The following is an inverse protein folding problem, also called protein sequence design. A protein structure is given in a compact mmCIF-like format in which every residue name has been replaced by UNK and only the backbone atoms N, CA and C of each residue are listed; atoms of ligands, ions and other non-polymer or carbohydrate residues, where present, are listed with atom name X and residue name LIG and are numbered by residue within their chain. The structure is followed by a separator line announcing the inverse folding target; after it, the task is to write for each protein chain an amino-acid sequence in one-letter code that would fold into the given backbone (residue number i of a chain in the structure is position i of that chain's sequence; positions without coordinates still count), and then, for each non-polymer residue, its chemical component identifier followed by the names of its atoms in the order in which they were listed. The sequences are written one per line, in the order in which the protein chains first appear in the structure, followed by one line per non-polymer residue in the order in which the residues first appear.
data_IF_705094517429
#
_entry.id   IF_705094517429
#
_cell.length_a   1.000
_cell.length_b   1.000
_cell.length_c   1.000
_cell.angle_alpha   90.00
_cell.angle_beta   90.00
_cell.angle_gamma   90.00
#
_symmetry.space_group_name_H-M   'P 1'
#
loop_
_entity.id
_entity.type
_entity.pdbx_description
1 polymer ?
#
# COMPACT_ATOMS: atom_id res chain seq x y z
N UNK A 1 21.22 1.37 -40.61
CA UNK A 1 20.65 1.37 -39.08
C UNK A 1 21.41 0.34 -38.95
N UNK A 2 21.91 0.93 -38.12
CA UNK A 2 23.36 -0.47 -37.42
C UNK A 2 22.31 -0.77 -36.13
N UNK A 3 22.30 -2.19 -36.29
CA UNK A 3 21.42 -2.83 -35.49
C UNK A 3 22.66 -3.21 -33.91
N UNK A 4 22.64 -1.84 -33.03
CA UNK A 4 23.38 -1.97 -32.03
C UNK A 4 22.76 -3.11 -30.99
N UNK A 5 22.13 -3.61 -31.04
CA UNK A 5 21.78 -5.17 -30.40
C UNK A 5 22.77 -5.57 -30.29
N UNK A 6 23.58 -6.04 -31.78
CA UNK A 6 24.43 -6.83 -32.57
C UNK A 6 25.74 -6.72 -31.60
N UNK A 7 26.30 -5.55 -31.24
CA UNK A 7 27.30 -5.16 -30.91
C UNK A 7 27.46 -4.99 -29.40
N UNK A 8 26.35 -4.77 -28.32
CA UNK A 8 26.06 -4.53 -26.98
C UNK A 8 25.93 -6.20 -26.39
N UNK A 9 25.46 -6.78 -26.84
CA UNK A 9 25.33 -8.46 -26.96
C UNK A 9 26.73 -9.30 -26.88
N UNK A 10 27.42 -9.26 -27.70
CA UNK A 10 28.42 -9.58 -28.19
C UNK A 10 29.81 -9.15 -27.48
N UNK A 11 29.26 -8.31 -26.10
CA UNK A 11 30.90 -8.25 -25.29
C UNK A 11 30.58 -8.85 -23.64
N UNK A 12 31.72 -9.49 -24.19
CA UNK A 12 31.14 -10.58 -22.76
C UNK A 12 31.76 -10.21 -21.24
N UNK A 13 31.80 -8.81 -21.34
CA UNK A 13 33.04 -7.91 -20.16
C UNK A 13 31.04 -6.90 -19.71
N UNK A 14 30.22 -6.54 -19.88
CA UNK A 14 29.31 -5.80 -19.77
C UNK A 14 28.24 -6.73 -18.88
N UNK A 15 29.32 -7.48 -17.60
CA UNK A 15 28.01 -8.08 -16.81
C UNK A 15 27.75 -8.01 -15.84
N UNK A 16 26.48 -7.24 -15.46
CA UNK A 16 26.10 -6.26 -14.51
C UNK A 16 25.46 -5.22 -15.20
N UNK A 17 24.26 -4.83 -14.48
CA UNK A 17 23.45 -3.54 -14.89
C UNK A 17 23.15 -2.82 -15.86
N UNK A 18 24.68 -2.79 -16.94
CA UNK A 18 24.10 -2.22 -18.16
C UNK A 18 23.87 -3.20 -18.91
N UNK A 19 23.08 -3.91 -18.79
CA UNK A 19 22.58 -4.91 -19.93
C UNK A 19 21.65 -4.71 -20.11
N UNK A 20 20.78 -4.44 -19.20
CA UNK A 20 19.31 -4.02 -19.37
C UNK A 20 19.29 -1.88 -19.41
N UNK A 21 20.37 -1.44 -19.55
CA UNK A 21 19.82 0.44 -19.53
C UNK A 21 19.29 0.59 -20.76
N UNK A 22 19.65 0.03 -21.44
CA UNK A 22 18.73 0.96 -23.32
C UNK A 22 17.67 -0.02 -22.93
N UNK A 23 17.27 -1.27 -22.53
CA UNK A 23 15.23 -1.57 -22.32
C UNK A 23 14.67 -0.43 -21.30
N UNK A 24 15.82 0.25 -20.50
CA UNK A 24 14.44 0.87 -19.14
C UNK A 24 14.63 2.46 -20.36
N UNK A 25 15.55 2.59 -20.59
CA UNK A 25 15.54 3.99 -21.82
C UNK A 25 14.63 4.09 -22.95
N UNK A 26 14.28 3.07 -23.33
CA UNK A 26 13.27 2.36 -24.45
C UNK A 26 12.11 2.45 -23.79
N UNK A 27 12.08 1.82 -22.74
CA UNK A 27 10.42 1.84 -22.17
C UNK A 27 10.04 3.00 -21.43
N UNK A 28 11.65 3.81 -21.35
CA UNK A 28 10.99 5.03 -20.69
C UNK A 28 10.31 6.38 -21.53
N UNK A 29 11.33 5.81 -22.72
CA UNK A 29 11.15 7.13 -24.32
C UNK A 29 9.51 6.32 -24.46
N UNK A 30 9.09 5.16 -24.30
CA UNK A 30 7.75 4.51 -25.49
C UNK A 30 6.93 5.00 -23.99
N UNK A 31 6.90 5.40 -22.61
CA UNK A 31 6.21 5.56 -21.60
C UNK A 31 5.71 7.55 -21.63
N UNK A 32 6.74 7.87 -22.21
CA UNK A 32 6.61 9.17 -22.72
C UNK A 32 5.76 9.71 -23.59
N UNK A 33 6.22 8.94 -25.17
CA UNK A 33 6.02 8.99 -26.55
C UNK A 33 4.45 8.86 -26.64
N UNK A 34 3.84 7.81 -25.52
CA UNK A 34 2.56 7.22 -25.48
C UNK A 34 1.51 7.19 -24.11
N UNK A 35 1.37 8.43 -23.44
CA UNK A 35 1.31 7.95 -22.21
C UNK A 35 -0.25 7.55 -21.68
N UNK A 36 -1.26 8.03 -22.63
CA UNK A 36 -2.76 7.22 -22.41
C UNK A 36 -2.37 5.34 -22.54
N UNK A 37 -1.24 5.08 -23.22
CA UNK A 37 -1.12 3.52 -23.84
C UNK A 37 -0.31 2.48 -22.74
N UNK A 38 0.67 3.77 -22.07
CA UNK A 38 1.25 4.19 -20.50
C UNK A 38 1.01 3.20 -19.67
N UNK A 39 -0.19 4.39 -19.05
CA UNK A 39 -1.05 3.93 -18.30
C UNK A 39 -1.96 3.01 -18.21
N UNK A 40 -2.09 2.59 -19.16
CA UNK A 40 -3.33 1.50 -19.60
C UNK A 40 -2.65 0.00 -19.56
N UNK A 41 -1.09 -0.12 -19.87
CA UNK A 41 -0.53 -1.23 -19.75
C UNK A 41 -0.30 -1.20 -18.05
N UNK A 42 0.31 -0.10 -17.68
CA UNK A 42 0.64 -0.10 -16.15
C UNK A 42 -0.82 -0.64 -15.19
N UNK A 43 -1.69 -0.19 -15.55
CA UNK A 43 -3.33 -0.50 -14.93
C UNK A 43 -3.84 -2.19 -15.04
N UNK A 44 -3.16 -2.39 -16.43
CA UNK A 44 -3.29 -4.26 -16.88
C UNK A 44 -2.54 -4.69 -15.80
N UNK A 45 -1.13 -4.74 -15.84
CA UNK A 45 0.25 -4.99 -14.90
C UNK A 45 -0.14 -4.96 -13.53
N UNK A 46 -0.93 -3.82 -13.31
CA UNK A 46 -1.11 -4.28 -11.64
C UNK A 46 -2.54 -4.56 -11.66
N UNK A 47 -3.47 -4.90 -12.54
CA UNK A 47 -4.49 -6.01 -12.30
C UNK A 47 -4.17 -6.99 -12.15
N UNK A 48 -3.53 -7.52 -13.04
CA UNK A 48 -2.51 -8.82 -13.49
C UNK A 48 -1.68 -9.38 -12.18
N UNK A 49 -1.19 -8.96 -11.19
CA UNK A 49 -0.40 -8.70 -10.66
C UNK A 49 -1.07 -8.78 -8.65
N UNK A 50 -1.97 -8.17 -8.93
CA UNK A 50 -2.72 -7.80 -7.60
C UNK A 50 -4.36 -7.91 -7.44
N UNK A 51 -4.84 -7.88 -8.73
CA UNK A 51 -6.40 -8.54 -9.20
C UNK A 51 -6.78 -9.91 -9.13
N UNK A 52 -5.69 -10.45 -9.42
CA UNK A 52 -5.89 -12.14 -9.34
C UNK A 52 -6.10 -12.68 -8.31
N UNK A 53 -7.44 -13.69 -8.08
CA UNK A 53 -7.49 -14.56 -6.92
C UNK A 53 -6.66 -15.79 -6.95
N UNK A 54 -5.92 -15.76 -6.32
CA UNK A 54 -4.26 -16.60 -5.93
C UNK A 54 -4.49 -16.98 -4.26
N UNK A 55 -4.66 -15.98 -3.85
CA UNK A 55 -4.30 -15.95 -1.87
C UNK A 55 -6.11 -16.18 -1.41
N UNK A 56 -5.54 -17.79 -1.17
CA UNK A 56 -7.03 -17.69 -0.15
C UNK A 56 -8.51 -17.92 -0.80
N UNK A 57 -8.48 -17.57 -1.93
CA UNK A 57 -10.11 -17.01 -2.38
C UNK A 57 -9.95 -15.24 -2.51
N UNK A 58 -8.88 -14.76 -2.31
CA UNK A 58 -8.62 -13.00 -2.40
C UNK A 58 -7.56 -12.51 -2.87
N UNK A 59 -8.07 -11.47 -4.10
CA UNK A 59 -7.12 -10.59 -4.49
C UNK A 59 -5.91 -10.01 -2.87
N UNK A 60 -5.52 -9.78 -3.43
CA UNK A 60 -4.37 -8.97 -3.13
C UNK A 60 -4.72 -7.72 -1.62
N UNK A 61 -5.40 -7.06 -2.51
CA UNK A 61 -6.03 -5.88 -2.09
C UNK A 61 -7.46 -6.50 -0.97
N UNK A 62 -8.00 -7.39 -1.35
CA UNK A 62 -9.30 -7.59 -0.70
C UNK A 62 -8.44 -7.99 0.68
N UNK A 63 -7.40 -9.63 0.30
CA UNK A 63 -6.51 -9.61 1.87
C UNK A 63 -5.69 -8.72 2.62
N UNK A 64 -5.66 -7.75 2.10
CA UNK A 64 -5.09 -6.42 2.56
C UNK A 64 -6.07 -5.95 3.48
N UNK A 65 -7.38 -5.57 2.67
CA UNK A 65 -8.10 -4.81 3.82
C UNK A 65 -9.07 -5.80 4.55
N UNK A 66 -8.59 -6.76 4.63
CA UNK A 66 -9.43 -7.87 5.50
C UNK A 66 -8.41 -7.89 6.43
N UNK A 67 -7.09 -7.93 6.70
CA UNK A 67 -5.78 -7.82 7.28
C UNK A 67 -5.78 -6.78 8.14
N UNK A 68 -6.15 -5.38 8.15
CA UNK A 68 -6.02 -4.14 8.27
C UNK A 68 -7.16 -3.36 8.89
N UNK A 69 -8.26 -4.22 8.68
CA UNK A 69 -9.55 -4.21 9.44
C UNK A 69 -9.65 -4.95 10.74
N UNK A 70 -8.64 -6.12 11.15
CA UNK A 70 -7.91 -6.44 12.33
C UNK A 70 -8.04 -5.69 13.50
N UNK A 71 -7.50 -4.70 13.48
CA UNK A 71 -7.10 -3.84 14.42
C UNK A 71 -8.57 -3.02 14.86
N UNK A 72 -9.44 -2.40 14.08
CA UNK A 72 -10.92 -1.50 13.96
C UNK A 72 -11.51 -3.04 14.28
N UNK A 73 -11.74 -3.78 14.08
CA UNK A 73 -12.58 -4.89 14.58
C UNK A 73 -12.42 -5.57 16.21
N UNK A 74 -11.36 -5.36 16.84
CA UNK A 74 -10.67 -5.54 18.04
C UNK A 74 -11.41 -4.13 18.65
N UNK A 75 -10.87 -3.07 18.12
CA UNK A 75 -11.89 -1.85 19.12
C UNK A 75 -12.88 -1.76 18.82
N UNK A 76 -13.82 -1.83 17.65
CA UNK A 76 -15.14 -1.47 16.96
C UNK A 76 -15.75 -2.91 17.21
N UNK A 77 -16.30 -3.98 17.58
CA UNK A 77 -16.79 -5.42 17.44
C UNK A 77 -18.15 -5.16 16.62
N UNK A 78 -18.77 -4.07 17.02
CA UNK A 78 -20.22 -4.07 16.65
C UNK A 78 -20.53 -3.72 15.32
N UNK A 79 -19.17 -3.20 14.68
CA UNK A 79 -19.02 -2.46 13.50
C UNK A 79 -19.49 -3.78 12.41
N UNK A 80 -18.88 -4.85 12.71
CA UNK A 80 -18.96 -5.63 11.83
C UNK A 80 -20.01 -7.16 12.17
N UNK A 81 -20.49 -7.79 11.40
CA UNK A 81 -21.24 -9.49 11.31
C UNK A 81 -20.28 -10.78 12.18
N UNK A 82 -21.00 -11.50 12.61
CA UNK A 82 -20.02 -12.53 13.29
C UNK A 82 -19.52 -13.47 11.83
N UNK A 83 -19.96 -13.28 10.71
CA UNK A 83 -19.46 -14.05 9.11
C UNK A 83 -17.96 -12.82 9.10
N UNK A 84 -18.27 -11.50 9.37
CA UNK A 84 -17.38 -10.64 9.00
C UNK A 84 -16.25 -10.52 9.51
N UNK A 85 -16.61 -10.73 11.15
CA UNK A 85 -15.26 -10.76 11.99
C UNK A 85 -14.85 -12.30 11.90
N UNK A 86 -15.08 -13.74 11.74
CA UNK A 86 -14.78 -14.61 11.53
C UNK A 86 -13.85 -14.76 9.97
N UNK A 87 -13.94 -14.21 9.16
CA UNK A 87 -13.45 -13.93 8.12
C UNK A 87 -12.21 -12.81 8.14
N UNK A 88 -12.10 -11.71 8.67
CA UNK A 88 -11.05 -10.83 9.34
C UNK A 88 -10.14 -11.81 10.38
N UNK A 89 -10.46 -12.55 10.88
CA UNK A 89 -9.54 -13.22 11.79
C UNK A 89 -8.85 -14.29 11.30
N UNK A 90 -9.64 -14.83 9.91
CA UNK A 90 -8.73 -15.67 9.05
C UNK A 90 -7.92 -14.86 8.55
N UNK A 91 -8.61 -14.22 7.81
CA UNK A 91 -7.36 -13.14 6.65
C UNK A 91 -5.85 -13.07 7.74
N UNK A 92 -6.36 -12.21 9.09
CA UNK A 92 -5.33 -11.79 9.69
C UNK A 92 -4.64 -13.10 10.25
N UNK A 93 -4.98 -14.02 10.63
CA UNK A 93 -3.87 -15.30 11.68
C UNK A 93 -3.04 -15.70 9.63
N UNK A 94 -3.90 -15.69 8.53
CA UNK A 94 -3.07 -16.30 7.88
C UNK A 94 -2.06 -15.26 7.38
N UNK A 95 -2.15 -13.78 6.80
CA UNK A 95 -1.47 -12.98 6.60
C UNK A 95 0.10 -13.10 8.15
N UNK A 96 -0.43 -13.21 8.89
CA UNK A 96 0.45 -12.97 10.14
C UNK A 96 1.38 -14.32 9.82
N UNK A 97 0.89 -15.65 10.08
CA UNK A 97 1.80 -16.77 9.77
C UNK A 97 2.56 -16.55 8.65
N UNK A 98 2.30 -16.09 7.48
CA UNK A 98 2.99 -15.94 5.94
C UNK A 98 4.22 -15.14 6.27
N UNK A 99 3.58 -13.43 6.75
CA UNK A 99 4.79 -12.86 6.90
C UNK A 99 5.68 -13.44 7.97
N UNK A 100 5.67 -14.04 9.07
CA UNK A 100 6.73 -14.42 10.04
C UNK A 100 7.61 -16.16 9.46
N UNK A 101 6.96 -16.41 8.34
CA UNK A 101 7.71 -17.53 7.11
C UNK A 101 8.96 -17.75 7.18
N UNK A 102 9.71 -18.03 7.19
CA UNK A 102 11.45 -17.61 6.33
C UNK A 102 11.22 -17.54 4.86
N UNK A 103 11.64 -16.45 4.35
CA UNK A 103 11.63 -16.55 2.84
C UNK A 103 12.42 -17.53 2.22
N UNK A 104 13.11 -18.38 2.84
CA UNK A 104 13.50 -19.89 2.31
C UNK A 104 12.85 -20.51 2.25
N UNK A 105 11.43 -20.61 2.85
CA UNK A 105 10.41 -21.50 2.46
C UNK A 105 9.05 -20.69 2.33
N UNK A 106 9.42 -19.77 1.37
CA UNK A 106 8.48 -18.94 0.79
C UNK A 106 8.30 -19.75 -1.02
N UNK A 107 7.43 -20.69 -0.94
CA UNK A 107 7.25 -21.77 -2.16
C UNK A 107 6.98 -20.81 -3.55
N UNK A 108 6.25 -19.87 -3.31
CA UNK A 108 5.38 -19.18 -4.84
C UNK A 108 6.53 -18.02 -4.85
N UNK A 109 6.36 -17.68 -6.04
CA UNK A 109 6.66 -16.01 -6.92
C UNK A 109 5.04 -15.39 -6.50
N UNK A 110 4.40 -15.40 -5.85
CA UNK A 110 3.04 -14.80 -5.76
C UNK A 110 3.29 -14.95 -4.09
N UNK A 111 3.35 -15.45 -3.69
CA UNK A 111 4.15 -15.35 -2.02
C UNK A 111 4.84 -14.22 -1.64
N UNK A 112 5.83 -13.82 -2.49
CA UNK A 112 6.53 -13.37 -2.98
C UNK A 112 6.45 -11.64 -2.73
N UNK A 113 6.04 -12.00 -3.77
CA UNK A 113 5.58 -10.33 -4.17
C UNK A 113 4.04 -9.81 -3.18
N UNK A 114 3.25 -10.95 -2.52
CA UNK A 114 2.65 -10.52 -1.90
C UNK A 114 2.67 -9.87 -0.18
N UNK A 115 3.83 -10.37 0.09
CA UNK A 115 4.49 -10.34 1.40
C UNK A 115 5.32 -8.57 0.89
N UNK A 116 5.98 -8.38 -0.56
CA UNK A 116 5.93 -7.11 -1.04
C UNK A 116 5.09 -6.41 -0.93
N UNK A 117 3.78 -6.48 -1.26
CA UNK A 117 2.91 -5.20 -1.09
C UNK A 117 2.18 -5.42 0.01
N UNK A 118 2.46 -5.77 1.19
CA UNK A 118 2.11 -5.67 2.19
C UNK A 118 2.86 -5.19 3.31
N UNK A 119 4.50 -5.08 3.25
CA UNK A 119 5.51 -4.23 3.64
C UNK A 119 5.64 -2.85 2.76
N UNK A 120 5.48 -2.36 1.48
CA UNK A 120 4.70 -1.67 1.00
C UNK A 120 3.83 -0.34 1.18
N UNK A 121 2.83 -1.06 1.34
CA UNK A 121 1.44 -0.86 1.77
C UNK A 121 1.76 -0.42 3.43
N UNK A 122 2.57 -0.81 4.56
CA UNK A 122 2.57 -0.57 5.75
C UNK A 122 3.32 0.76 5.44
N UNK A 123 4.28 1.07 5.02
CA UNK A 123 5.35 2.04 4.64
C UNK A 123 4.89 3.33 4.20
N UNK A 124 3.71 3.20 3.08
CA UNK A 124 3.03 4.48 2.61
C UNK A 124 2.09 4.69 3.98
N UNK A 125 1.36 3.96 4.71
CA UNK A 125 0.52 4.09 5.86
C UNK A 125 1.31 4.80 7.21
N UNK A 126 2.33 4.96 7.39
CA UNK A 126 3.18 5.29 8.18
C UNK A 126 3.63 6.80 7.53
N UNK A 127 4.48 6.25 6.28
CA UNK A 127 4.96 7.67 5.71
C UNK A 127 3.70 8.83 5.67
N UNK A 128 2.34 8.20 5.08
CA UNK A 128 1.06 9.07 4.60
C UNK A 128 0.83 9.43 6.75
N UNK A 129 0.86 9.13 7.38
CA UNK A 129 0.83 9.40 8.83
C UNK A 129 1.87 10.15 9.23
N UNK A 130 2.84 10.27 9.28
CA UNK A 130 3.99 11.24 9.72
C UNK A 130 4.01 12.45 8.87
N UNK A 131 3.21 12.73 7.35
CA UNK A 131 3.33 14.04 7.03
C UNK A 131 1.87 15.03 7.51
N UNK A 132 0.66 14.15 8.76
CA UNK A 132 0.26 15.50 9.76
C UNK A 132 1.15 15.78 10.91
N UNK A 133 2.24 16.00 10.08
CA UNK A 133 3.14 16.94 11.16
C UNK A 133 1.90 17.73 12.00
N UNK A 134 2.36 18.66 13.65
CA UNK A 134 1.42 19.07 14.17
C UNK A 134 1.41 20.28 13.82
N UNK A 135 -0.26 20.77 13.35
CA UNK A 135 -0.26 22.55 13.08
C UNK A 135 -1.21 23.33 14.01
N UNK A 136 -0.66 23.73 14.94
CA UNK A 136 -0.96 24.41 15.63
C UNK A 136 -1.84 24.53 16.87
N UNK A 137 -1.05 24.98 17.62
CA UNK A 137 -1.27 25.85 18.92
C UNK A 137 -1.05 27.00 18.81
N UNK A 138 -2.70 27.57 18.39
CA UNK A 138 -2.63 29.27 18.62
C UNK A 138 -3.23 29.51 19.74
N UNK A 139 -3.30 29.86 21.03
CA UNK A 139 -3.12 30.50 21.93
C UNK A 139 -4.07 31.73 21.27
N UNK A 140 -5.45 31.22 22.85
CA UNK A 140 -6.23 32.67 22.88
C UNK A 140 -6.80 32.44 23.77
N UNK A 141 -6.03 32.39 25.59
CA UNK A 141 -6.47 32.56 26.30
C UNK A 141 -5.76 34.35 26.40
N UNK A 142 -7.26 34.99 26.29
CA UNK A 142 -6.86 36.18 27.53
C UNK A 142 -8.34 36.57 27.97
N UNK A 143 -8.70 36.61 29.19
CA UNK A 143 -9.72 36.94 30.24
C UNK A 143 -9.81 38.54 30.49
N UNK A 144 -11.38 38.84 29.90
CA UNK A 144 -11.83 39.72 30.95
C UNK A 144 -13.44 39.45 31.42
N UNK A 145 -13.47 39.86 32.90
CA UNK A 145 -14.17 39.44 33.40
C UNK A 145 -15.28 40.94 33.73
N UNK A 146 -16.59 40.16 34.20
CA UNK A 146 -17.60 40.95 34.78
C UNK A 146 -18.58 42.07 34.05
N UNK A 147 -19.65 42.18 34.47
CA UNK A 147 -20.53 42.26 35.55
C UNK A 147 -21.64 41.41 35.66
N UNK A 148 -22.58 41.34 36.46
CA UNK A 148 -23.21 40.67 37.84
C UNK A 148 -25.18 41.45 37.14
N UNK A 149 -25.56 40.56 37.73
CA UNK A 149 -27.07 40.82 38.60
C UNK A 149 -28.19 40.75 37.47
N UNK A 150 -29.03 39.71 37.82
CA UNK A 150 -30.59 39.81 38.95
C UNK A 150 -31.72 39.64 38.11
N UNK A 151 -32.67 38.81 38.45
CA UNK A 151 -33.09 37.87 39.63
C UNK A 151 -34.14 37.39 38.82
N UNK A 152 -34.52 36.92 39.98
CA UNK A 152 -35.92 35.63 39.99
C UNK A 152 -36.96 36.06 39.64
N UNK A 153 -38.31 35.09 39.20
CA UNK A 153 -39.30 34.97 39.98
C UNK A 153 -39.91 33.14 39.20
N UNK A 154 -40.47 32.43 40.13
CA UNK A 154 -40.68 31.16 39.90
C UNK A 154 -42.14 31.71 40.29
N UNK A 155 -43.47 31.20 39.51
CA UNK A 155 -44.59 30.74 39.73
C UNK A 155 -45.30 29.79 38.65
#
# INVERSE_FOLDING_TARGET
IVDEHRVETSNPHKKGEAVNQWVKDFLTEYAESFPQASNTLEANVDRCIYGQTGFEHHTFEEMWDLYSNFSIQKREPERFTQEQKETIQRAHTSVTRRLNTPVTRSTSVQMRRFRKYVHDRKQQEESSSSQRGPLSSLDDDDDDAEEVAASQSAQ
#
